data_IF_371140111962
#
_entry.id   IF_371140111962
#
_cell.length_a   1.000
_cell.length_b   1.000
_cell.length_c   1.000
_cell.angle_alpha   90.00
_cell.angle_beta   90.00
_cell.angle_gamma   90.00
#
_symmetry.space_group_name_H-M   'P 1'
#
loop_
_entity.id
_entity.type
_entity.pdbx_description
1 polymer ?
#
# COMPACT_ATOMS: atom_id res chain seq x y z
N UNK A 1 6.45 6.66 -16.47
CA UNK A 1 6.46 6.48 -14.86
C UNK A 1 8.21 6.80 -14.75
N UNK A 2 8.89 8.29 -15.41
CA UNK A 2 10.01 8.34 -15.12
C UNK A 2 9.96 9.37 -13.82
N UNK A 3 9.54 10.09 -13.80
CA UNK A 3 9.17 11.46 -12.34
C UNK A 3 8.90 10.40 -11.12
N UNK A 4 8.83 9.01 -10.76
CA UNK A 4 8.56 8.45 -9.93
C UNK A 4 10.05 7.69 -9.63
N UNK A 5 10.59 7.37 -10.95
CA UNK A 5 12.15 6.92 -10.42
C UNK A 5 13.04 8.02 -10.02
N UNK A 6 13.16 9.15 -10.87
CA UNK A 6 14.33 10.40 -10.57
C UNK A 6 13.35 11.18 -9.79
N UNK A 7 12.74 11.56 -9.45
CA UNK A 7 11.63 12.78 -9.29
C UNK A 7 11.36 13.56 -10.52
N UNK A 8 10.43 14.72 -10.35
CA UNK A 8 9.82 15.22 -11.70
C UNK A 8 10.81 16.21 -12.18
N UNK A 9 11.21 16.70 -11.14
CA UNK A 9 12.32 17.76 -11.84
C UNK A 9 13.14 17.01 -12.87
N UNK A 10 14.16 16.40 -12.59
CA UNK A 10 14.93 15.11 -12.86
C UNK A 10 14.63 14.69 -14.16
N UNK A 11 12.86 14.23 -13.58
CA UNK A 11 12.62 13.54 -14.96
C UNK A 11 11.67 14.49 -16.53
N UNK A 12 11.51 16.19 -16.00
CA UNK A 12 11.32 17.49 -16.81
C UNK A 12 12.71 17.12 -17.73
N UNK A 13 13.39 17.42 -17.06
CA UNK A 13 15.06 17.76 -16.93
C UNK A 13 15.54 16.71 -18.51
N UNK A 14 15.55 15.15 -18.14
CA UNK A 14 15.82 14.48 -18.92
C UNK A 14 14.56 14.08 -20.28
N UNK A 15 13.58 14.86 -20.17
CA UNK A 15 12.43 14.81 -21.43
C UNK A 15 12.92 16.23 -22.04
N UNK A 16 13.09 17.81 -21.34
CA UNK A 16 13.13 18.69 -22.34
C UNK A 16 14.58 18.66 -22.91
N UNK A 17 15.67 18.39 -21.99
CA UNK A 17 17.00 18.57 -22.26
C UNK A 17 17.63 17.22 -23.80
N UNK A 18 17.42 17.35 -24.57
CA UNK A 18 17.56 16.38 -25.64
C UNK A 18 19.32 16.21 -25.66
N UNK A 19 19.68 15.75 -24.49
CA UNK A 19 20.96 15.52 -24.03
C UNK A 19 21.12 13.99 -23.41
N UNK A 20 21.98 13.41 -24.20
CA UNK A 20 22.62 12.28 -23.84
C UNK A 20 23.26 12.15 -22.51
N UNK A 21 22.76 11.15 -21.63
CA UNK A 21 23.31 11.16 -20.24
C UNK A 21 24.58 9.37 -20.54
N UNK A 22 25.53 10.05 -19.77
CA UNK A 22 26.31 8.59 -19.02
C UNK A 22 25.91 7.89 -18.39
N UNK A 23 26.52 6.26 -18.33
CA UNK A 23 26.02 5.12 -17.67
C UNK A 23 26.06 5.41 -15.91
N UNK A 24 27.28 6.24 -15.55
CA UNK A 24 27.92 6.97 -14.03
C UNK A 24 26.56 8.18 -13.81
N UNK A 25 25.92 8.63 -14.79
CA UNK A 25 24.41 9.49 -14.05
C UNK A 25 23.83 8.40 -14.12
N UNK A 26 23.26 8.19 -14.84
CA UNK A 26 22.04 7.38 -14.85
C UNK A 26 22.30 6.15 -13.62
N UNK A 27 23.01 5.81 -13.13
CA UNK A 27 23.55 5.15 -12.20
C UNK A 27 23.00 5.81 -10.68
N UNK A 28 24.24 6.69 -10.56
CA UNK A 28 23.23 8.06 -9.51
C UNK A 28 22.28 9.14 -9.72
N UNK A 29 21.60 8.49 -10.72
CA UNK A 29 20.08 8.98 -10.70
C UNK A 29 18.97 7.85 -10.30
N UNK A 30 19.35 6.82 -10.14
CA UNK A 30 19.04 5.47 -9.80
C UNK A 30 18.08 4.77 -11.00
N UNK A 31 17.95 5.70 -12.14
CA UNK A 31 17.74 4.96 -13.28
C UNK A 31 18.22 3.51 -14.12
N UNK A 32 19.53 3.31 -13.49
CA UNK A 32 20.77 1.82 -13.46
C UNK A 32 20.88 1.73 -11.90
N UNK A 33 20.73 0.28 -12.05
CA UNK A 33 20.85 -0.23 -10.63
C UNK A 33 22.89 -0.19 -10.64
N UNK A 34 23.93 -1.01 -11.51
CA UNK A 34 24.55 -0.78 -11.51
C UNK A 34 25.46 -0.08 -13.07
N UNK A 35 26.40 0.02 -12.63
CA UNK A 35 27.18 0.31 -13.99
C UNK A 35 28.79 -0.73 -14.38
N UNK A 36 28.83 -1.36 -15.62
CA UNK A 36 30.15 -2.21 -15.79
C UNK A 36 30.84 -1.74 -16.87
N UNK A 37 31.57 -2.42 -17.34
CA UNK A 37 32.27 -2.65 -18.23
C UNK A 37 31.88 -2.95 -19.95
N UNK A 38 31.87 -2.20 -20.75
CA UNK A 38 30.94 -2.63 -21.89
C UNK A 38 31.49 -4.46 -22.47
N UNK A 39 32.67 -4.43 -22.09
CA UNK A 39 32.65 -5.94 -21.88
C UNK A 39 32.53 -7.35 -21.12
N UNK A 40 31.78 -6.47 -20.34
CA UNK A 40 31.62 -7.07 -19.17
C UNK A 40 30.02 -7.49 -19.01
N UNK A 41 28.79 -6.79 -19.52
CA UNK A 41 27.80 -6.37 -19.55
C UNK A 41 26.81 -7.94 -19.68
N UNK A 42 27.34 -8.63 -20.37
CA UNK A 42 26.94 -10.70 -20.53
C UNK A 42 27.42 -11.87 -19.50
N UNK A 43 28.49 -10.80 -18.82
CA UNK A 43 28.75 -12.40 -17.71
C UNK A 43 28.12 -11.38 -16.38
N UNK A 44 28.07 -10.15 -15.96
CA UNK A 44 27.42 -9.97 -15.11
C UNK A 44 25.98 -10.14 -15.17
N UNK A 45 25.48 -9.77 -15.83
CA UNK A 45 23.77 -10.34 -16.28
C UNK A 45 23.72 -11.87 -15.68
N UNK A 46 24.95 -12.51 -16.74
CA UNK A 46 24.68 -14.35 -16.19
C UNK A 46 24.51 -14.54 -14.30
N UNK A 47 25.80 -13.67 -13.94
CA UNK A 47 25.77 -13.85 -12.37
C UNK A 47 24.47 -13.25 -11.35
N UNK A 48 24.00 -12.22 -12.03
CA UNK A 48 22.32 -11.59 -11.59
C UNK A 48 21.63 -13.00 -11.52
N UNK A 49 21.70 -13.60 -13.03
CA UNK A 49 20.44 -14.71 -12.94
C UNK A 49 20.65 -15.59 -12.63
N UNK A 50 21.81 -16.00 -11.71
CA UNK A 50 22.53 -17.28 -11.36
C UNK A 50 21.93 -17.29 -9.52
N UNK A 51 22.07 -15.18 -9.51
CA UNK A 51 21.49 -15.50 -8.05
C UNK A 51 20.31 -15.08 -7.76
N UNK A 52 19.77 -15.36 -8.56
CA UNK A 52 18.29 -14.90 -8.86
C UNK A 52 17.50 -16.14 -8.98
N UNK A 53 17.81 -17.05 -9.35
CA UNK A 53 17.95 -18.78 -9.57
C UNK A 53 18.33 -19.66 -8.50
N UNK A 54 19.32 -19.31 -7.23
CA UNK A 54 19.34 -19.61 -5.93
C UNK A 54 18.22 -19.06 -4.90
N UNK A 55 17.96 -17.54 -5.22
CA UNK A 55 16.41 -17.75 -4.87
C UNK A 55 15.12 -18.64 -4.30
N UNK A 56 14.83 -19.26 -3.28
CA UNK A 56 13.39 -20.16 -3.55
C UNK A 56 12.26 -19.11 -4.41
N UNK A 57 12.13 -20.17 -5.36
CA UNK A 57 10.52 -19.04 -5.69
C UNK A 57 9.45 -19.01 -4.89
N UNK A 58 9.27 -19.69 -4.07
CA UNK A 58 8.40 -19.16 -3.54
C UNK A 58 8.68 -17.12 -2.88
N UNK A 59 9.95 -17.43 -2.23
CA UNK A 59 9.89 -16.13 -1.27
C UNK A 59 10.15 -14.84 -2.14
N UNK A 60 11.12 -15.47 -3.50
CA UNK A 60 11.09 -14.19 -4.39
C UNK A 60 9.99 -13.71 -4.86
N UNK A 61 9.00 -14.39 -5.48
CA UNK A 61 7.47 -14.50 -5.42
C UNK A 61 6.69 -13.42 -4.76
N UNK A 62 6.56 -13.73 -3.18
CA UNK A 62 6.29 -12.77 -2.39
C UNK A 62 6.92 -11.54 -2.51
N UNK A 63 8.53 -11.40 -2.64
CA UNK A 63 9.23 -9.94 -2.14
C UNK A 63 8.33 -9.44 -3.72
N UNK A 64 8.17 -9.87 -4.89
CA UNK A 64 7.67 -8.88 -6.30
C UNK A 64 6.32 -8.95 -5.75
N UNK A 65 5.44 -9.85 -5.18
CA UNK A 65 4.39 -9.00 -5.03
C UNK A 65 3.88 -8.22 -3.99
N UNK A 66 4.96 -7.96 -3.14
CA UNK A 66 4.40 -7.01 -1.94
C UNK A 66 5.31 -5.86 -2.32
N UNK A 67 6.32 -5.35 -3.43
CA UNK A 67 6.77 -4.23 -4.14
C UNK A 67 5.92 -3.42 -5.12
N UNK A 68 5.22 -4.54 -5.76
CA UNK A 68 4.54 -4.34 -6.85
C UNK A 68 3.13 -3.04 -6.82
N UNK A 69 2.40 -3.64 -5.68
CA UNK A 69 1.27 -2.70 -5.22
C UNK A 69 2.06 -1.36 -4.83
N UNK A 70 2.98 -1.91 -3.81
CA UNK A 70 3.88 -0.51 -2.76
C UNK A 70 3.80 0.48 -3.60
N UNK A 71 3.88 0.59 -5.49
CA UNK A 71 3.85 1.33 -6.37
C UNK A 71 2.68 2.26 -6.27
N UNK A 72 1.33 1.43 -6.19
CA UNK A 72 0.33 2.32 -6.12
C UNK A 72 -0.47 3.25 -5.07
N UNK A 73 0.54 2.77 -3.42
CA UNK A 73 -0.07 3.50 -2.27
C UNK A 73 0.53 4.42 -1.91
N UNK A 74 -0.12 5.43 -1.60
CA UNK A 74 0.34 6.12 -0.43
C UNK A 74 1.07 6.14 0.37
N UNK A 75 2.29 6.67 0.82
CA UNK A 75 2.47 6.34 2.08
C UNK A 75 1.91 6.82 3.12
N UNK A 76 1.12 7.54 3.12
CA UNK A 76 0.14 8.26 3.94
C UNK A 76 -1.03 7.86 4.11
N UNK A 77 -1.45 6.42 3.18
CA UNK A 77 -3.14 5.83 3.21
C UNK A 77 -2.67 5.04 4.35
N UNK A 78 -1.58 4.47 5.09
CA UNK A 78 -1.58 3.81 6.31
C UNK A 78 -2.29 4.11 7.53
N UNK A 79 -1.98 5.95 6.81
CA UNK A 79 -1.83 6.45 8.79
C UNK A 79 -3.38 7.63 8.25
N UNK A 80 -4.46 7.02 8.09
CA UNK A 80 -5.05 8.05 7.84
C UNK A 80 -5.32 9.47 9.27
N UNK A 81 -5.03 10.67 8.81
CA UNK A 81 -5.04 11.43 10.14
C UNK A 81 -7.17 11.17 10.48
N UNK A 82 -7.09 11.19 11.78
CA UNK A 82 -8.28 11.68 12.24
C UNK A 82 -9.02 12.32 11.60
N UNK A 83 -10.35 12.61 11.49
CA UNK A 83 -10.99 14.13 10.67
C UNK A 83 -10.93 14.88 11.47
N UNK A 84 -10.80 16.16 11.91
CA UNK A 84 -10.99 16.72 12.51
C UNK A 84 -12.54 17.81 12.12
N UNK A 85 -13.39 17.32 12.78
CA UNK A 85 -14.93 17.86 12.85
C UNK A 85 -16.10 17.29 12.16
N UNK A 86 -16.68 16.23 12.67
CA UNK A 86 -17.77 16.26 12.41
C UNK A 86 -18.87 16.26 14.07
N UNK A 87 -20.15 17.49 14.38
CA UNK A 87 -19.59 17.86 15.69
C UNK A 87 -20.70 16.89 16.44
N UNK A 88 -20.45 17.18 17.56
CA UNK A 88 -21.44 16.13 19.02
C UNK A 88 -22.66 16.79 18.91
N UNK A 89 -23.53 16.45 18.74
CA UNK A 89 -25.19 16.31 18.58
C UNK A 89 -25.25 17.11 19.98
N UNK A 90 -26.12 18.72 20.15
CA UNK A 90 -26.20 19.17 21.24
C UNK A 90 -27.70 18.93 21.73
N UNK A 91 -27.90 18.30 22.56
CA UNK A 91 -29.64 17.97 22.99
C UNK A 91 -30.15 19.39 23.74
N UNK A 92 -31.17 19.79 23.10
CA UNK A 92 -31.86 20.85 23.26
C UNK A 92 -33.35 20.50 23.23
N UNK A 93 -34.20 20.54 23.95
CA UNK A 93 -35.56 21.00 24.28
C UNK A 93 -36.88 19.35 24.20
N UNK A 94 -36.91 19.38 25.33
CA UNK A 94 -38.69 17.92 25.37
C UNK A 94 -39.58 18.66 24.99
N UNK A 95 -40.75 18.49 25.26
CA UNK A 95 -41.34 16.92 24.67
C UNK A 95 -42.59 17.58 23.80
N UNK A 96 -42.98 16.33 23.17
CA UNK A 96 -44.19 15.66 22.61
C UNK A 96 -45.04 14.95 23.07
N UNK A 97 -45.95 15.07 24.32
CA UNK A 97 -47.20 13.46 24.85
C UNK A 97 -47.56 12.60 23.73
N UNK A 98 -47.40 11.52 24.58
CA UNK A 98 -48.53 10.70 24.08
C UNK A 98 -47.72 9.15 23.83
N UNK A 99 -47.55 8.19 24.82
CA UNK A 99 -47.96 7.13 24.71
C UNK A 99 -47.00 6.28 25.78
N UNK A 100 -47.74 5.65 26.47
CA UNK A 100 -47.75 4.85 27.56
C UNK A 100 -46.57 3.48 27.91
N UNK A 101 -46.51 3.09 28.54
CA UNK A 101 -45.03 1.78 28.23
C UNK A 101 -46.04 0.60 28.58
N UNK A 102 -45.80 -0.25 27.40
CA UNK A 102 -46.18 -1.61 27.48
C UNK A 102 -45.55 -2.74 28.35
N UNK A 103 -45.80 -2.95 29.18
CA UNK A 103 -45.62 -3.51 30.57
C UNK A 103 -45.30 -5.17 29.77
N UNK A 104 -43.82 -5.72 30.62
CA UNK A 104 -43.23 -7.21 30.16
C UNK A 104 -44.10 -8.24 29.96
N UNK A 105 -44.65 -8.73 29.21
CA UNK A 105 -45.19 -10.03 29.52
C UNK A 105 -44.48 -11.10 29.65
N UNK A 106 -44.52 -11.81 30.85
CA UNK A 106 -44.02 -12.85 31.06
C UNK A 106 -43.39 -14.12 30.49
N UNK A 107 -42.09 -14.50 29.87
CA UNK A 107 -41.65 -15.72 29.53
C UNK A 107 -41.66 -16.57 30.87
N UNK A 108 -42.60 -17.55 30.61
CA UNK A 108 -42.82 -19.15 31.73
C UNK A 108 -41.33 -19.76 31.02
N UNK A 109 -40.80 -20.47 32.06
CA UNK A 109 -39.90 -21.30 31.59
C UNK A 109 -40.32 -22.32 31.45
N UNK A 110 -40.08 -23.18 29.76
CA UNK A 110 -40.89 -24.29 29.07
C UNK A 110 -39.46 -25.26 29.21
N UNK A 111 -39.98 -26.02 30.51
CA UNK A 111 -39.17 -27.33 30.89
C UNK A 111 -38.81 -28.45 29.82
N UNK A 112 -37.92 -28.56 29.32
CA UNK A 112 -37.53 -29.61 28.16
C UNK A 112 -36.91 -31.15 28.79
N UNK A 113 -37.62 -31.77 29.82
CA UNK A 113 -36.89 -33.23 30.15
C UNK A 113 -36.19 -34.10 28.89
N UNK A 114 -34.72 -34.57 28.98
CA UNK A 114 -34.20 -35.58 28.65
C UNK A 114 -34.83 -36.68 29.94
N UNK A 115 -34.77 -38.17 29.43
CA UNK A 115 -34.96 -39.11 29.84
C UNK A 115 -33.96 -40.09 28.96
N UNK A 116 -33.37 -40.80 30.05
CA UNK A 116 -31.57 -41.33 29.39
C UNK A 116 -32.40 -42.76 28.04
#
# INVERSE_FOLDING_TARGET
MLGRAIGERRAIELVLRDRMRTAGEAVQWGLVAEGVLAGEVAARAREIAAAWLSLSSGASGQAKRLVRPARQRSLFAGRHPAHPGAQPHVEGGLPSRGETPFAPSRIRPGRVGSPR
#
